data_IF_612608472156
#
_entry.id   IF_612608472156
#
_cell.length_a   1.000
_cell.length_b   1.000
_cell.length_c   1.000
_cell.angle_alpha   90.00
_cell.angle_beta   90.00
_cell.angle_gamma   90.00
#
_symmetry.space_group_name_H-M   'P 1'
#
loop_
_entity.id
_entity.type
_entity.pdbx_description
1 polymer ?
#
# COMPACT_ATOMS: atom_id res chain seq x y z
N UNK A 1 -12.59 -15.26 -24.79
CA UNK A 1 -12.17 -14.44 -24.80
C UNK A 1 -12.35 -13.80 -23.38
N UNK A 2 -11.07 -13.09 -22.47
CA UNK A 2 -11.41 -13.10 -21.37
C UNK A 2 -12.37 -12.02 -20.96
N UNK A 3 -13.72 -12.36 -20.11
CA UNK A 3 -14.45 -11.27 -19.96
C UNK A 3 -14.41 -10.65 -18.75
N UNK A 4 -13.73 -11.28 -17.49
CA UNK A 4 -12.91 -10.68 -16.29
C UNK A 4 -11.41 -10.63 -16.43
N UNK A 5 -11.21 -9.67 -15.43
CA UNK A 5 -9.68 -8.82 -15.09
C UNK A 5 -10.02 -8.91 -13.72
N UNK A 6 -8.07 -8.58 -13.62
CA UNK A 6 -7.63 -8.42 -11.75
C UNK A 6 -6.62 -7.38 -12.35
N UNK A 7 -6.88 -6.27 -11.47
CA UNK A 7 -5.93 -5.53 -11.52
C UNK A 7 -5.00 -5.65 -9.90
N UNK A 8 -4.56 -5.57 -9.54
CA UNK A 8 -3.36 -5.75 -8.36
C UNK A 8 -3.04 -4.50 -8.62
N UNK A 9 -2.74 -3.89 -7.52
CA UNK A 9 -2.69 -1.75 -7.56
C UNK A 9 -1.37 -1.80 -6.32
N UNK A 10 -0.66 -0.92 -6.88
CA UNK A 10 0.82 -0.38 -5.69
C UNK A 10 1.29 0.84 -6.36
N UNK A 11 1.70 1.88 -5.29
CA UNK A 11 2.06 3.15 -5.47
C UNK A 11 3.43 2.94 -6.59
N UNK A 12 3.83 1.90 -6.80
CA UNK A 12 5.15 1.91 -7.71
C UNK A 12 6.67 2.15 -6.83
N UNK A 13 7.32 2.05 -7.93
CA UNK A 13 8.58 2.08 -7.37
C UNK A 13 9.72 3.08 -8.27
N UNK A 14 10.95 3.80 -7.96
CA UNK A 14 11.85 4.32 -9.01
C UNK A 14 12.32 2.66 -10.03
N UNK A 15 12.17 2.91 -11.12
CA UNK A 15 12.77 1.94 -12.34
C UNK A 15 13.93 1.90 -12.46
N UNK A 16 15.01 2.67 -11.94
CA UNK A 16 16.62 2.51 -11.51
C UNK A 16 16.59 3.19 -10.07
N UNK A 17 17.71 2.58 -9.50
CA UNK A 17 17.83 2.82 -8.39
C UNK A 17 19.07 4.65 -8.24
N UNK A 18 18.90 5.09 -9.43
CA UNK A 18 19.32 6.17 -9.91
C UNK A 18 18.94 7.75 -9.19
N UNK A 19 19.58 9.07 -9.22
CA UNK A 19 19.38 9.76 -8.93
C UNK A 19 17.63 10.28 -10.24
N UNK A 20 17.78 9.37 -11.38
CA UNK A 20 17.51 10.01 -12.28
C UNK A 20 16.01 9.16 -12.32
N UNK A 21 16.21 7.99 -12.03
CA UNK A 21 15.08 7.12 -11.48
C UNK A 21 14.46 7.80 -10.88
N UNK A 22 14.51 8.32 -9.59
CA UNK A 22 14.05 8.37 -8.19
C UNK A 22 13.20 10.08 -8.69
N UNK A 23 13.56 10.94 -9.79
CA UNK A 23 13.34 11.87 -10.22
C UNK A 23 12.05 11.75 -10.93
N UNK A 24 12.39 10.84 -11.62
CA UNK A 24 10.58 10.62 -12.72
C UNK A 24 9.92 9.72 -11.71
N UNK A 25 9.86 8.80 -10.73
CA UNK A 25 9.57 8.37 -9.65
C UNK A 25 8.47 9.57 -8.43
N UNK A 26 9.50 10.78 -8.14
CA UNK A 26 9.54 11.71 -7.22
C UNK A 26 8.42 12.76 -7.96
N UNK A 27 8.46 12.65 -9.36
CA UNK A 27 8.00 13.82 -10.61
C UNK A 27 6.15 13.18 -10.48
N UNK A 28 5.59 11.91 -9.94
CA UNK A 28 4.44 11.42 -10.22
C UNK A 28 4.30 11.65 -8.45
N UNK A 29 4.92 11.33 -7.80
CA UNK A 29 4.15 10.83 -6.11
C UNK A 29 4.13 12.08 -5.79
N UNK A 30 5.08 13.21 -5.44
CA UNK A 30 5.12 14.60 -5.11
C UNK A 30 3.55 15.56 -5.97
N UNK A 31 3.03 14.81 -7.01
CA UNK A 31 2.18 15.55 -7.61
C UNK A 31 1.06 15.34 -7.18
N UNK A 32 0.98 14.24 -6.42
CA UNK A 32 -0.64 14.16 -6.19
C UNK A 32 -1.15 14.56 -5.06
N UNK A 33 -2.64 14.97 -4.81
CA UNK A 33 -3.26 15.81 -3.76
C UNK A 33 -4.01 14.78 -2.93
N UNK A 34 -3.85 13.24 -2.91
CA UNK A 34 -3.92 12.59 -2.28
C UNK A 34 -3.25 12.42 -1.28
N UNK A 35 -1.78 12.24 -2.01
CA UNK A 35 -0.61 12.38 -0.70
C UNK A 35 -0.37 13.75 0.20
N UNK A 36 -0.55 14.43 -1.11
CA UNK A 36 -0.25 16.09 -0.45
C UNK A 36 -0.86 16.82 -0.60
N UNK A 37 -1.96 17.63 0.29
CA UNK A 37 -2.84 17.76 0.54
C UNK A 37 -2.55 19.37 0.70
N UNK A 38 -1.72 20.47 -0.45
CA UNK A 38 -1.80 21.57 -0.26
C UNK A 38 -1.71 22.40 -1.53
N UNK A 39 -1.43 23.48 -1.48
CA UNK A 39 -2.05 24.17 -2.63
C UNK A 39 -0.84 23.88 -3.97
N UNK A 40 -1.67 23.32 -4.77
CA UNK A 40 -0.63 22.53 -6.24
C UNK A 40 0.46 23.50 -7.02
N UNK A 41 0.49 24.99 -6.35
CA UNK A 41 1.97 25.82 -6.76
C UNK A 41 2.73 25.32 -5.92
N UNK A 42 2.38 25.27 -4.24
CA UNK A 42 3.41 25.21 -3.77
C UNK A 42 4.06 23.66 -3.65
N UNK A 43 2.98 23.03 -4.33
CA UNK A 43 3.36 21.53 -4.47
C UNK A 43 4.11 21.62 -5.30
N UNK A 44 4.15 22.23 -6.41
CA UNK A 44 5.32 22.11 -8.01
C UNK A 44 6.54 22.60 -6.92
N UNK A 45 6.28 23.93 -6.58
CA UNK A 45 7.66 24.56 -6.04
C UNK A 45 8.52 23.33 -4.92
N UNK A 46 8.01 23.05 -4.05
CA UNK A 46 8.25 21.39 -2.77
C UNK A 46 8.85 20.73 -3.88
N UNK A 47 8.46 20.29 -4.79
CA UNK A 47 8.62 19.09 -5.65
C UNK A 47 10.21 19.48 -6.54
N UNK A 48 9.82 20.18 -7.49
CA UNK A 48 11.30 20.88 -8.02
C UNK A 48 12.23 21.57 -7.73
N UNK A 49 12.04 22.43 -6.71
CA UNK A 49 13.17 23.24 -6.22
C UNK A 49 13.90 22.77 -4.80
N UNK A 50 13.08 21.88 -4.14
CA UNK A 50 13.59 21.22 -2.64
C UNK A 50 13.67 19.45 -3.00
N UNK A 51 13.10 19.17 -3.59
CA UNK A 51 12.78 17.42 -3.43
C UNK A 51 13.37 17.02 -4.92
N UNK A 52 13.11 17.04 -6.00
CA UNK A 52 14.17 17.09 -6.89
C UNK A 52 15.94 16.79 -6.82
N UNK A 53 16.08 18.52 -6.52
CA UNK A 53 17.24 18.34 -6.94
C UNK A 53 18.35 17.92 -5.30
N UNK A 54 17.40 17.57 -3.93
CA UNK A 54 18.25 17.27 -2.83
C UNK A 54 18.25 16.10 -2.08
N UNK A 55 16.75 15.72 -2.59
CA UNK A 55 16.50 14.62 -2.03
C UNK A 55 16.41 13.39 -2.90
N UNK A 56 16.12 13.57 -3.77
CA UNK A 56 16.59 12.71 -5.11
C UNK A 56 18.30 11.81 -5.18
N UNK A 57 18.93 12.88 -5.55
CA UNK A 57 20.16 11.52 -5.09
C UNK A 57 20.62 11.22 -3.52
N UNK A 58 20.40 12.03 -2.30
CA UNK A 58 20.69 10.75 -1.05
C UNK A 58 19.80 10.06 -0.93
N UNK A 59 18.42 10.04 -1.47
CA UNK A 59 18.09 8.70 -1.34
C UNK A 59 18.35 7.49 -2.71
N UNK A 60 18.64 7.75 -3.34
CA UNK A 60 18.80 6.79 -4.12
C UNK A 60 20.60 5.74 -3.63
N UNK A 61 21.28 6.07 -2.91
CA UNK A 61 22.49 5.32 -2.03
C UNK A 61 21.37 4.27 -1.60
N UNK A 62 20.36 4.83 -1.00
CA UNK A 62 19.56 3.38 0.26
C UNK A 62 18.42 2.56 -0.75
N UNK A 63 17.96 2.80 -2.16
CA UNK A 63 17.93 2.14 -2.90
C UNK A 63 18.67 0.89 -3.83
N UNK A 64 19.92 2.07 -4.11
CA UNK A 64 20.86 1.08 -4.22
C UNK A 64 20.73 -0.57 -2.99
N UNK A 65 21.17 0.04 -2.00
CA UNK A 65 21.52 -1.13 -0.95
C UNK A 65 20.50 -2.21 -0.94
N UNK A 66 19.13 -2.30 -1.52
CA UNK A 66 17.98 -2.84 -1.34
C UNK A 66 17.67 -3.28 -2.78
N UNK A 67 18.69 -2.87 -3.83
CA UNK A 67 18.08 -3.63 -5.54
C UNK A 67 17.97 -5.03 -5.66
N UNK A 68 17.39 -5.52 -5.73
CA UNK A 68 17.45 -6.69 -6.82
C UNK A 68 18.34 -6.60 -8.54
N UNK A 69 19.08 -8.11 -8.42
CA UNK A 69 19.30 -8.34 -9.74
C UNK A 69 18.21 -8.34 -10.88
N UNK A 70 16.22 -8.28 -10.73
CA UNK A 70 15.98 -8.40 -11.83
C UNK A 70 14.83 -6.64 -11.31
N UNK A 71 15.71 -5.82 -10.31
CA UNK A 71 15.00 -4.80 -10.46
C UNK A 71 14.87 -4.42 -8.90
N UNK A 72 13.63 -3.37 -8.72
CA UNK A 72 13.60 -2.70 -7.26
C UNK A 72 12.70 -4.19 -6.77
N UNK A 73 13.01 -4.61 -5.17
CA UNK A 73 12.18 -5.13 -4.70
C UNK A 73 10.27 -5.62 -4.79
N UNK A 74 9.68 -3.91 -4.53
CA UNK A 74 8.24 -4.21 -5.40
C UNK A 74 7.81 -4.18 -6.80
N UNK A 75 8.72 -4.51 -7.78
CA UNK A 75 8.15 -4.43 -8.89
C UNK A 75 8.72 -6.08 -8.81
N UNK A 76 9.64 -6.35 -8.85
CA UNK A 76 9.99 -8.05 -8.93
C UNK A 76 8.82 -8.48 -7.89
N UNK A 77 8.48 -8.46 -6.68
CA UNK A 77 7.36 -9.32 -6.31
C UNK A 77 6.39 -9.02 -6.50
N UNK A 78 5.34 -8.00 -7.16
CA UNK A 78 4.54 -7.33 -8.05
C UNK A 78 4.43 -8.22 -9.14
N UNK A 79 5.31 -8.51 -9.67
CA UNK A 79 5.70 -9.52 -11.12
C UNK A 79 5.41 -10.74 -11.02
N UNK A 80 5.92 -11.68 -9.40
CA UNK A 80 5.74 -12.60 -9.41
C UNK A 80 4.15 -13.04 -8.53
N UNK A 81 3.72 -12.18 -7.89
CA UNK A 81 2.47 -12.23 -7.82
C UNK A 81 1.46 -12.01 -8.62
N UNK A 82 1.74 -11.24 -9.58
CA UNK A 82 0.86 -11.30 -10.90
C UNK A 82 1.07 -12.52 -11.30
N UNK A 83 2.31 -13.08 -11.83
CA UNK A 83 2.42 -14.52 -12.51
C UNK A 83 1.72 -15.62 -11.65
N UNK A 84 2.10 -15.93 -10.51
CA UNK A 84 1.53 -17.07 -9.57
C UNK A 84 -0.43 -17.09 -9.66
N UNK A 85 -0.27 -15.37 -9.44
CA UNK A 85 -2.37 -15.86 -9.22
C UNK A 85 -2.73 -15.53 -10.90
N UNK A 86 -1.79 -15.28 -11.95
CA UNK A 86 -2.59 -15.52 -12.78
C UNK A 86 -2.46 -17.19 -13.56
N UNK A 87 -1.60 -17.89 -13.01
CA UNK A 87 -1.52 -19.67 -12.77
C UNK A 87 -2.83 -20.11 -12.54
N UNK A 88 -2.58 -19.89 -11.14
CA UNK A 88 -3.95 -20.56 -10.52
C UNK A 88 -5.26 -20.22 -11.18
N UNK A 89 -5.56 -19.15 -12.02
CA UNK A 89 -6.91 -19.24 -12.55
C UNK A 89 -6.54 -19.84 -14.03
N UNK A 90 -5.16 -20.19 -14.26
CA UNK A 90 -4.68 -20.77 -15.65
C UNK A 90 -5.51 -22.22 -15.45
N UNK A 91 -4.93 -22.85 -14.23
CA UNK A 91 -4.96 -23.87 -13.57
C UNK A 91 -6.55 -24.73 -13.56
N UNK A 92 -6.94 -23.45 -13.09
CA UNK A 92 -8.70 -23.80 -12.61
C UNK A 92 -9.41 -23.73 -14.33
N UNK A 93 -8.58 -23.28 -15.27
CA UNK A 93 -9.36 -23.44 -15.90
C UNK A 93 -10.54 -22.35 -16.21
N UNK A 94 -9.82 -21.07 -15.99
CA UNK A 94 -10.76 -19.79 -15.41
C UNK A 94 -10.09 -18.58 -16.38
N UNK A 95 -10.68 -18.13 -17.22
CA UNK A 95 -10.78 -17.13 -18.36
C UNK A 95 -10.68 -16.10 -17.72
N UNK A 96 -9.72 -15.61 -16.75
CA UNK A 96 -9.21 -14.23 -16.35
C UNK A 96 -7.60 -13.77 -16.31
N UNK A 97 -8.23 -11.84 -16.88
CA UNK A 97 -6.68 -11.63 -17.07
C UNK A 97 -6.23 -10.99 -15.49
N UNK A 98 -4.92 -11.15 -15.26
CA UNK A 98 -4.57 -10.46 -14.13
C UNK A 98 -3.34 -9.03 -14.37
N UNK A 99 -3.32 -8.34 -14.37
CA UNK A 99 -2.14 -7.35 -14.71
C UNK A 99 -1.97 -6.02 -13.53
N UNK A 100 -0.80 -6.03 -13.03
CA UNK A 100 -0.25 -5.28 -12.35
C UNK A 100 -0.57 -3.48 -12.91
N UNK A 101 -0.89 -2.71 -11.48
CA UNK A 101 -1.03 -1.33 -12.05
C UNK A 101 -0.11 -0.64 -10.93
N UNK A 102 0.71 0.14 -11.46
CA UNK A 102 1.17 1.03 -10.16
C UNK A 102 0.88 2.61 -10.28
N UNK A 103 0.65 3.34 -9.31
CA UNK A 103 0.51 5.16 -9.48
C UNK A 103 1.16 5.69 -9.86
N UNK A 104 2.83 5.26 -9.92
CA UNK A 104 3.69 6.43 -9.94
C UNK A 104 4.80 5.92 -10.65
N UNK A 105 4.69 4.55 -11.08
CA UNK A 105 6.09 3.58 -12.13
C UNK A 105 5.16 3.19 -13.07
N UNK A 106 5.99 2.41 -13.77
CA UNK A 106 5.17 1.57 -15.44
C UNK A 106 5.40 0.12 -14.49
N UNK A 107 4.20 -0.78 -14.61
CA UNK A 107 3.32 -0.56 -15.44
C UNK A 107 2.12 0.95 -14.64
N UNK A 108 1.83 1.40 -15.40
CA UNK A 108 0.79 2.48 -14.78
C UNK A 108 -0.20 2.49 -14.80
N UNK A 109 -1.46 2.40 -13.68
CA UNK A 109 -2.72 2.10 -13.93
C UNK A 109 -3.54 2.39 -15.27
N UNK A 110 -3.10 3.43 -15.58
CA UNK A 110 -3.55 3.80 -16.99
C UNK A 110 -3.43 2.63 -18.23
N UNK A 111 -1.84 2.05 -18.26
CA UNK A 111 -1.63 1.59 -19.55
C UNK A 111 -2.26 -0.25 -19.06
N UNK A 112 -2.14 -0.47 -17.77
CA UNK A 112 -3.01 -1.95 -17.29
C UNK A 112 -4.59 -1.79 -17.67
N UNK A 113 -5.20 -0.14 -17.69
CA UNK A 113 -6.81 -0.33 -17.88
C UNK A 113 -6.93 -0.39 -19.45
N UNK A 114 -6.05 0.38 -20.06
CA UNK A 114 -6.16 0.49 -21.52
C UNK A 114 -5.69 -1.28 -22.22
N UNK A 115 -4.97 -2.12 -21.31
CA UNK A 115 -4.64 -3.20 -21.76
C UNK A 115 -5.99 -4.13 -21.78
N UNK A 116 -6.35 -4.36 -20.54
CA UNK A 116 -8.24 -4.61 -20.54
C UNK A 116 -8.87 -4.14 -21.60
N UNK A 117 -8.75 -3.23 -21.82
CA UNK A 117 -9.84 -2.97 -22.68
C UNK A 117 -9.38 -3.19 -24.16
N UNK A 118 -8.45 -3.30 -24.47
CA UNK A 118 -7.77 -3.87 -25.66
C UNK A 118 -8.19 -5.96 -25.63
N UNK A 119 -8.34 -5.79 -24.71
CA UNK A 119 -8.55 -7.72 -24.42
C UNK A 119 -10.25 -8.02 -24.10
N UNK A 120 -10.72 -7.13 -24.36
CA UNK A 120 -12.29 -7.13 -23.97
C UNK A 120 -12.47 -7.12 -22.92
N UNK A 121 -12.13 -7.02 -21.77
CA UNK A 121 -12.21 -7.40 -20.14
C UNK A 121 -13.32 -6.32 -19.83
N UNK A 122 -14.79 -6.62 -19.36
CA UNK A 122 -15.58 -5.68 -18.93
C UNK A 122 -15.87 -5.96 -17.74
N UNK A 123 -15.56 -6.81 -16.32
CA UNK A 123 -15.77 -6.98 -15.38
C UNK A 123 -14.52 -7.42 -14.93
N UNK A 124 -13.91 -6.10 -13.94
CA UNK A 124 -12.75 -5.52 -13.36
C UNK A 124 -12.95 -5.50 -12.22
N UNK A 125 -12.18 -6.86 -11.75
CA UNK A 125 -11.99 -6.37 -9.71
C UNK A 125 -10.77 -5.47 -9.62
N UNK A 126 -10.58 -4.19 -8.96
CA UNK A 126 -10.09 -3.62 -8.47
C UNK A 126 -8.93 -3.84 -7.05
N UNK A 127 -8.23 -4.34 -6.85
CA UNK A 127 -7.45 -5.22 -5.75
C UNK A 127 -6.09 -4.37 -5.45
N UNK A 128 -6.32 -3.38 -4.09
CA UNK A 128 -5.28 -2.66 -3.78
C UNK A 128 -4.11 -3.80 -3.02
N UNK A 129 -2.53 -3.73 -3.30
CA UNK A 129 -2.05 -4.39 -2.27
C UNK A 129 -1.76 -3.91 -1.24
N UNK A 130 -2.51 -3.05 -0.41
CA UNK A 130 -2.42 -1.90 0.87
C UNK A 130 -3.59 -3.06 1.34
N UNK A 131 -3.12 -3.44 2.50
CA UNK A 131 -4.31 -4.37 3.62
C UNK A 131 -5.08 -3.61 3.99
N UNK A 132 -4.79 -2.66 4.45
CA UNK A 132 -5.05 -1.27 5.52
C UNK A 132 -5.51 -0.20 4.49
N UNK A 133 -6.96 0.50 4.63
CA UNK A 133 -7.01 1.45 3.87
C UNK A 133 -6.61 2.85 4.24
N UNK A 134 -5.73 3.35 3.44
CA UNK A 134 -5.64 5.03 3.56
C UNK A 134 -5.98 5.86 2.28
N UNK A 135 -6.39 6.95 2.31
CA UNK A 135 -6.64 8.16 1.69
C UNK A 135 -5.14 8.30 0.86
N UNK A 136 -4.37 8.16 1.47
CA UNK A 136 -3.11 8.70 0.54
C UNK A 136 -2.77 7.66 -0.20
N UNK A 137 -3.52 6.34 -0.08
CA UNK A 137 -2.75 4.98 -1.30
C UNK A 137 -4.08 4.56 -1.98
N UNK A 138 -4.95 3.64 -0.95
CA UNK A 138 -6.16 3.19 -1.88
C UNK A 138 -7.22 3.99 -2.34
N UNK A 139 -7.60 5.54 -1.92
CA UNK A 139 -8.27 6.57 -2.42
C UNK A 139 -7.90 6.95 -3.39
N UNK A 140 -6.71 7.28 -3.94
CA UNK A 140 -5.62 8.05 -4.86
C UNK A 140 -5.52 6.79 -5.50
N UNK A 141 -5.14 5.40 -6.28
CA UNK A 141 -5.10 4.93 -7.01
C UNK A 141 -6.44 4.37 -7.86
N UNK A 142 -7.62 4.48 -6.97
CA UNK A 142 -8.99 4.52 -7.03
C UNK A 142 -9.50 5.66 -7.86
N UNK A 143 -9.18 6.62 -7.85
CA UNK A 143 -9.40 7.77 -8.33
C UNK A 143 -8.75 7.44 -10.11
N UNK A 144 -7.22 6.92 -9.74
CA UNK A 144 -6.62 6.86 -11.27
C UNK A 144 -7.44 6.18 -12.04
N UNK A 145 -7.54 4.78 -11.83
CA UNK A 145 -8.71 3.61 -12.10
C UNK A 145 -9.63 4.37 -12.89
N UNK A 146 -10.74 5.06 -12.22
CA UNK A 146 -11.87 5.96 -12.22
C UNK A 146 -11.19 7.03 -13.50
N UNK A 147 -10.48 7.72 -13.63
CA UNK A 147 -9.84 8.46 -14.51
C UNK A 147 -9.39 7.68 -15.91
N UNK A 148 -8.90 6.44 -15.76
CA UNK A 148 -9.01 5.63 -16.89
C UNK A 148 -9.83 5.35 -17.30
N UNK A 149 -10.77 4.51 -16.57
CA UNK A 149 -12.03 3.80 -16.98
C UNK A 149 -13.05 5.37 -18.04
N UNK A 150 -13.46 6.11 -17.63
CA UNK A 150 -13.65 7.47 -18.49
C UNK A 150 -13.69 7.43 -19.34
N UNK A 151 -12.18 6.84 -20.34
CA UNK A 151 -11.96 6.97 -21.67
C UNK A 151 -12.01 5.96 -22.58
N UNK A 152 -12.72 4.67 -21.76
CA UNK A 152 -12.88 4.14 -22.66
C UNK A 152 -14.16 3.83 -23.49
N UNK A 153 -14.37 3.50 -24.89
CA UNK A 153 -15.75 3.64 -25.43
C UNK A 153 -17.02 3.05 -25.01
N UNK A 154 -16.85 1.93 -23.86
CA UNK A 154 -17.96 1.12 -23.54
C UNK A 154 -17.45 1.36 -22.03
N UNK A 155 -17.87 1.86 -21.10
CA UNK A 155 -17.58 1.79 -19.08
C UNK A 155 -17.52 0.23 -19.21
N UNK A 156 -16.02 -0.25 -18.14
CA UNK A 156 -16.08 -1.34 -17.47
C UNK A 156 -17.26 -1.72 -16.09
N UNK A 157 -17.79 -2.24 -16.12
CA UNK A 157 -18.20 -3.20 -14.56
C UNK A 157 -16.85 -2.82 -13.46
N UNK A 158 -16.83 -2.52 -12.72
CA UNK A 158 -15.50 -1.88 -11.85
C UNK A 158 -15.55 -2.32 -10.25
N UNK A 159 -15.14 -3.92 -9.67
CA UNK A 159 -15.60 -4.07 -8.26
C UNK A 159 -14.11 -3.73 -7.56
N UNK A 160 -14.54 -2.59 -6.53
CA UNK A 160 -13.34 -2.14 -5.47
C UNK A 160 -13.26 -2.74 -4.13
N UNK A 161 -12.05 -3.33 -3.72
CA UNK A 161 -11.75 -3.90 -2.69
C UNK A 161 -11.31 -2.83 -1.64
N UNK A 162 -12.15 -2.62 -0.62
CA UNK A 162 -11.58 -1.60 -0.18
C UNK A 162 -10.24 -1.71 0.74
N UNK A 163 -10.10 -3.04 1.58
CA UNK A 163 -9.43 -3.34 2.59
C UNK A 163 -9.24 -4.64 2.23
N UNK A 164 -7.82 -5.42 2.74
CA UNK A 164 -7.55 -6.80 2.89
C UNK A 164 -7.43 -7.27 4.60
N UNK A 165 -7.81 -6.38 5.40
CA UNK A 165 -6.51 -6.51 6.54
C UNK A 165 -7.14 -7.59 7.42
N UNK A 166 -8.40 -7.89 7.51
CA UNK A 166 -8.97 -9.25 8.21
C UNK A 166 -9.35 -9.86 7.31
N UNK A 167 -8.99 -10.34 6.67
CA UNK A 167 -8.95 -11.87 5.33
C UNK A 167 -8.34 -12.77 5.96
N UNK A 168 -8.86 -14.08 6.24
CA UNK A 168 -8.69 -14.87 6.65
C UNK A 168 -7.47 -15.64 6.18
N UNK A 169 -6.84 -15.63 4.71
CA UNK A 169 -6.08 -15.97 3.99
C UNK A 169 -4.82 -14.95 4.24
N UNK A 170 -5.15 -13.87 4.17
CA UNK A 170 -4.15 -13.19 4.52
C UNK A 170 -3.77 -12.91 5.73
N UNK A 171 -4.32 -13.05 7.04
CA UNK A 171 -3.94 -13.28 8.08
C UNK A 171 -3.26 -14.31 8.76
N UNK A 172 -3.61 -15.58 7.75
CA UNK A 172 -3.05 -16.93 7.92
C UNK A 172 -1.58 -17.48 7.04
N UNK A 173 -1.60 -16.28 6.17
CA UNK A 173 0.15 -16.02 5.44
C UNK A 173 0.62 -15.50 6.13
N UNK A 174 0.40 -14.74 7.41
CA UNK A 174 1.71 -13.45 7.88
C UNK A 174 1.67 -14.59 8.86
N UNK A 175 0.79 -15.08 9.38
CA UNK A 175 1.00 -15.89 10.57
C UNK A 175 2.38 -16.86 10.33
N UNK A 176 1.68 -17.82 8.95
CA UNK A 176 2.75 -18.81 9.21
C UNK A 176 4.66 -18.26 8.62
N UNK A 177 4.32 -17.28 8.24
CA UNK A 177 5.51 -16.35 7.62
C UNK A 177 6.15 -16.26 8.87
N UNK A 178 5.38 -15.45 9.78
CA UNK A 178 5.93 -14.77 11.12
C UNK A 178 6.07 -16.00 12.11
N UNK A 179 5.57 -17.22 12.20
CA UNK A 179 5.79 -18.43 13.61
C UNK A 179 7.36 -18.98 12.81
N UNK A 180 7.28 -19.67 11.97
CA UNK A 180 8.45 -19.71 10.91
C UNK A 180 10.01 -19.06 11.48
N UNK A 181 9.73 -17.35 11.34
CA UNK A 181 10.49 -16.86 11.67
C UNK A 181 10.87 -16.59 13.01
N UNK A 182 10.36 -16.49 13.95
CA UNK A 182 10.23 -16.58 15.15
C UNK A 182 10.67 -17.49 15.87
N UNK A 183 10.03 -18.68 15.53
CA UNK A 183 11.33 -19.86 15.43
C UNK A 183 12.48 -19.94 15.52
N UNK A 184 12.96 -19.34 14.14
CA UNK A 184 14.00 -19.94 13.53
C UNK A 184 15.49 -19.25 14.19
N UNK A 185 14.70 -17.45 14.92
CA UNK A 185 15.42 -16.58 15.68
C UNK A 185 15.30 -16.76 17.03
N UNK A 186 14.75 -17.56 17.81
CA UNK A 186 14.35 -17.97 19.17
C UNK A 186 13.75 -15.94 19.50
N UNK A 187 12.90 -15.83 19.14
CA UNK A 187 12.88 -14.37 19.56
C UNK A 187 11.69 -14.35 20.32
N UNK A 188 12.03 -13.73 21.59
CA UNK A 188 11.03 -13.49 22.94
C UNK A 188 9.93 -12.47 22.44
N UNK A 189 10.15 -11.37 21.82
CA UNK A 189 8.63 -10.34 21.53
C UNK A 189 8.69 -10.22 20.12
N UNK A 190 8.05 -9.82 19.65
CA UNK A 190 8.01 -9.19 18.02
C UNK A 190 7.05 -7.95 18.33
N UNK A 191 7.75 -7.19 17.52
CA UNK A 191 7.44 -5.68 16.66
C UNK A 191 6.83 -5.66 15.66
N UNK A 192 5.14 -5.82 15.53
CA UNK A 192 4.78 -4.94 14.28
C UNK A 192 4.65 -3.87 13.86
N UNK A 193 5.69 -3.67 13.29
CA UNK A 193 5.83 -2.09 13.05
C UNK A 193 5.22 -2.38 11.65
N UNK A 194 4.03 -0.79 11.38
CA UNK A 194 3.74 0.16 10.63
C UNK A 194 3.58 1.09 9.85
N UNK A 195 4.11 1.69 8.43
CA UNK A 195 4.20 3.03 8.48
C UNK A 195 3.25 4.05 8.95
N UNK A 196 4.08 5.25 9.95
CA UNK A 196 3.57 6.35 10.25
C UNK A 196 2.28 6.91 9.36
N UNK A 197 1.50 7.79 10.01
CA UNK A 197 1.06 8.94 9.48
C UNK A 197 0.41 10.28 10.47
N UNK A 198 0.46 11.20 9.64
CA UNK A 198 0.38 12.43 10.58
C UNK A 198 -1.02 12.12 11.55
N UNK A 199 -1.15 12.58 12.31
CA UNK A 199 -2.01 12.82 13.40
C UNK A 199 -3.53 13.67 11.98
N UNK A 200 -3.59 14.42 12.07
CA UNK A 200 -3.95 15.13 11.44
C UNK A 200 -4.93 14.28 10.04
N UNK A 201 -3.98 13.70 9.70
CA UNK A 201 -4.63 12.44 8.71
C UNK A 201 -5.69 11.81 9.07
N UNK A 202 -5.61 11.41 10.05
CA UNK A 202 -6.27 10.43 10.91
C UNK A 202 -7.73 11.19 11.15
N UNK A 203 -7.77 12.21 11.98
CA UNK A 203 -8.42 12.67 12.03
C UNK A 203 -9.23 13.27 10.89
N UNK A 204 -8.58 13.97 9.77
CA UNK A 204 -9.55 14.26 8.67
C UNK A 204 -10.03 13.20 7.71
N UNK A 205 -9.81 12.26 7.68
CA UNK A 205 -10.28 10.71 7.48
C UNK A 205 -11.69 10.19 8.12
N UNK A 206 -11.46 10.41 9.49
CA UNK A 206 -12.84 10.87 10.26
C UNK A 206 -13.85 11.39 9.70
N UNK A 207 -14.54 11.02 9.29
CA UNK A 207 -15.84 11.90 8.81
C UNK A 207 -17.07 11.64 10.29
N UNK A 208 -16.65 10.65 11.17
CA UNK A 208 -17.65 10.41 11.88
C UNK A 208 -17.68 11.21 13.78
N UNK A 209 -16.24 11.59 13.65
CA UNK A 209 -15.71 12.13 14.49
C UNK A 209 -15.46 11.12 15.91
N UNK A 210 -15.19 10.13 15.35
CA UNK A 210 -15.10 9.03 16.16
C UNK A 210 -13.47 8.64 16.98
N UNK A 211 -12.91 9.36 16.34
CA UNK A 211 -11.38 8.84 16.67
C UNK A 211 -10.37 10.23 17.62
N UNK A 212 -9.87 9.45 19.02
CA UNK A 212 -9.52 9.59 20.23
C UNK A 212 -7.94 9.72 20.48
N UNK A 213 -7.64 9.16 19.25
CA UNK A 213 -5.95 8.59 18.74
C UNK A 213 -5.59 7.42 20.13
N UNK A 214 -6.58 6.54 20.07
CA UNK A 214 -6.13 5.72 21.61
C UNK A 214 -7.00 4.61 21.53
N UNK A 215 -7.89 4.38 22.75
CA UNK A 215 -8.62 3.14 22.10
C UNK A 215 -9.71 2.90 21.98
N UNK A 216 -10.38 3.79 20.60
CA UNK A 216 -11.28 3.56 19.69
C UNK A 216 -10.46 2.63 18.65
N UNK A 217 -9.68 2.77 18.19
CA UNK A 217 -8.55 1.42 17.62
C UNK A 217 -8.84 -0.12 17.82
N UNK A 218 -9.05 -0.66 18.98
CA UNK A 218 -9.69 -1.63 19.67
C UNK A 218 -9.92 -2.59 19.17
N UNK A 219 -11.35 -1.39 18.38
CA UNK A 219 -12.88 -1.81 18.17
C UNK A 219 -12.58 -1.82 16.81
N UNK A 220 -13.74 -2.20 15.52
CA UNK A 220 -13.72 -2.12 14.14
C UNK A 220 -15.23 -1.79 14.03
N UNK A 221 -16.00 -0.82 14.21
CA UNK A 221 -17.54 -1.20 13.57
C UNK A 221 -17.66 0.07 12.49
N UNK A 222 -18.77 0.05 12.32
CA UNK A 222 -18.95 1.06 10.96
C UNK A 222 -18.34 2.38 10.53
N UNK A 223 -18.43 3.24 11.97
CA UNK A 223 -17.78 4.27 12.50
C UNK A 223 -16.79 4.43 11.77
N UNK A 224 -15.81 4.08 12.02
CA UNK A 224 -14.36 3.87 11.99
C UNK A 224 -13.89 2.50 11.06
N UNK A 225 -14.58 1.64 10.17
CA UNK A 225 -13.74 0.67 9.54
C UNK A 225 -13.00 0.67 8.33
N UNK A 226 -12.30 2.02 7.95
CA UNK A 226 -11.77 2.80 7.31
C UNK A 226 -10.60 3.46 7.98
N UNK A 227 -10.73 3.47 9.33
CA UNK A 227 -9.58 4.06 9.66
C UNK A 227 -8.40 2.90 9.70
N UNK A 228 -7.55 3.49 9.35
CA UNK A 228 -5.75 3.31 9.03
C UNK A 228 -5.35 2.48 10.37
N UNK A 229 -5.32 3.19 11.26
CA UNK A 229 -4.34 2.83 12.64
C UNK A 229 -5.82 1.69 12.93
N UNK A 230 -7.08 1.66 13.53
CA UNK A 230 -7.61 0.73 13.70
C UNK A 230 -7.43 -0.77 13.12
N UNK A 231 -6.92 -0.43 11.82
CA UNK A 231 -6.94 -2.08 10.68
C UNK A 231 -5.65 -1.99 10.96
N UNK A 232 -4.63 -1.29 11.24
CA UNK A 232 -3.01 -1.84 11.85
C UNK A 232 -3.33 -2.75 13.29
N UNK A 233 -3.80 -2.30 13.70
CA UNK A 233 -4.02 -3.28 15.14
C UNK A 233 -4.90 -3.91 14.86
N UNK A 234 -6.12 -3.93 14.32
CA UNK A 234 -7.27 -5.40 14.08
C UNK A 234 -5.86 -6.61 13.62
N UNK A 235 -5.10 -6.01 11.88
CA UNK A 235 -4.61 -6.62 11.72
C UNK A 235 -3.07 -7.42 12.20
N UNK A 236 -2.94 -6.73 13.69
CA UNK A 236 -1.79 -7.44 14.39
C UNK A 236 -2.58 -8.48 15.28
N UNK A 237 -3.76 -8.26 15.83
CA UNK A 237 -4.45 -9.08 16.78
C UNK A 237 -4.86 -9.84 15.96
N UNK A 238 -5.41 -9.86 14.64
CA UNK A 238 -6.10 -11.48 13.47
C UNK A 238 -4.55 -12.26 13.62
N UNK A 239 -3.07 -11.88 13.49
CA UNK A 239 -2.20 -12.36 13.22
C UNK A 239 -1.99 -13.19 14.50
N UNK A 240 -1.77 -12.36 15.89
CA UNK A 240 -1.54 -12.80 17.14
C UNK A 240 -2.24 -14.30 17.63
N UNK A 241 -3.65 -13.32 17.31
CA UNK A 241 -4.80 -14.56 17.55
C UNK A 241 -4.66 -15.94 16.40
N UNK A 242 -4.23 -16.03 15.34
CA UNK A 242 -3.92 -17.27 14.51
C UNK A 242 -2.79 -17.76 15.18
N UNK A 243 -1.59 -17.15 15.84
CA UNK A 243 -0.60 -17.95 16.71
C UNK A 243 -0.26 -18.25 17.84
N UNK A 244 -1.66 -17.80 18.07
CA UNK A 244 -1.71 -18.20 19.88
C UNK A 244 -0.66 -17.61 20.53
N UNK A 245 -0.67 -16.11 20.56
CA UNK A 245 -0.01 -15.82 21.43
C UNK A 245 -0.41 -14.69 22.64
N UNK A 246 0.19 -14.78 23.62
CA UNK A 246 -0.38 -13.65 24.67
C UNK A 246 0.15 -12.51 24.11
N UNK A 247 -0.71 -11.41 24.60
CA UNK A 247 -0.50 -9.70 24.89
C UNK A 247 1.10 -9.36 25.21
N UNK A 248 2.14 -9.86 25.99
CA UNK A 248 2.84 -9.80 26.48
C UNK A 248 4.29 -10.36 25.26
N UNK A 249 4.08 -11.09 24.46
CA UNK A 249 4.55 -11.41 23.36
C UNK A 249 4.90 -10.51 21.97
N UNK A 250 4.42 -9.87 22.34
CA UNK A 250 3.86 -8.50 20.72
C UNK A 250 4.01 -7.38 21.23
N UNK A 251 4.04 -6.50 20.49
CA UNK A 251 3.85 -5.04 20.21
C UNK A 251 3.38 -4.28 19.00
N UNK A 252 2.84 -3.27 18.91
CA UNK A 252 2.59 -2.84 17.82
C UNK A 252 3.08 -1.28 17.81
N UNK A 253 3.80 -0.73 16.48
CA UNK A 253 4.64 0.49 16.52
C UNK A 253 4.23 0.88 14.99
N UNK A 254 4.63 2.55 14.93
CA UNK A 254 4.40 2.88 13.88
C UNK A 254 5.85 3.80 13.58
N UNK A 255 6.32 3.48 12.31
CA UNK A 255 7.66 3.94 11.52
C UNK A 255 7.83 4.83 10.94
N UNK A 256 8.78 5.74 10.43
CA UNK A 256 8.90 6.81 9.48
C UNK A 256 8.55 7.97 9.53
N UNK A 257 8.80 8.63 10.63
CA UNK A 257 8.01 9.86 11.24
C UNK A 257 9.25 10.96 10.61
N UNK A 258 8.03 12.16 9.55
CA UNK A 258 8.84 13.29 9.50
C UNK A 258 8.37 14.78 9.62
N UNK A 259 9.76 15.87 9.92
CA UNK A 259 8.84 16.95 10.47
C UNK A 259 8.48 16.90 11.82
N UNK A 260 8.10 18.07 12.49
CA UNK A 260 7.17 18.64 13.87
C UNK A 260 6.56 18.56 13.97
N UNK A 261 4.94 17.93 12.79
CA UNK A 261 3.77 17.71 13.26
C UNK A 261 3.44 16.68 14.05
N UNK A 262 2.66 16.13 14.69
CA UNK A 262 2.16 14.98 15.56
C UNK A 262 1.82 14.12 14.67
N UNK A 263 2.43 12.80 14.96
CA UNK A 263 2.14 11.26 14.43
C UNK A 263 1.37 10.09 14.90
N UNK A 264 0.97 9.39 14.69
CA UNK A 264 0.03 8.08 15.68
C UNK A 264 0.99 7.56 15.92
N UNK A 265 0.79 7.26 17.22
CA UNK A 265 1.64 6.11 18.26
C UNK A 265 1.25 5.10 18.82
N UNK A 266 2.30 4.19 19.03
CA UNK A 266 3.46 4.51 19.27
C UNK A 266 4.72 4.48 18.16
N UNK A 267 5.80 5.13 18.82
CA UNK A 267 6.67 5.22 17.84
C UNK A 267 7.48 4.26 17.62
N UNK A 268 8.30 3.52 16.49
CA UNK A 268 9.11 2.30 16.28
C UNK A 268 10.49 2.66 16.94
N UNK A 269 10.97 3.92 17.20
CA UNK A 269 12.03 4.52 17.39
C UNK A 269 11.87 4.41 18.96
N UNK A 270 11.22 5.11 19.73
CA UNK A 270 11.36 4.89 21.18
C UNK A 270 10.83 3.20 21.43
N UNK A 271 10.63 2.39 21.07
CA UNK A 271 10.34 0.73 21.18
C UNK A 271 11.85 0.01 21.00
N UNK A 272 12.39 0.95 20.13
CA UNK A 272 14.20 0.13 19.83
C UNK A 272 14.90 0.59 21.08
N UNK A 273 15.24 2.39 21.30
CA UNK A 273 15.78 2.56 22.33
C UNK A 273 15.60 1.89 23.75
N UNK A 274 14.64 1.31 24.41
CA UNK A 274 13.92 0.83 25.58
C UNK A 274 14.80 -0.31 25.70
#
# INVERSE_FOLDING_TARGET
>A
MATKGILLLNLGTPEEPTAKGLRKFYKYFFSDPFVFDFNPIGRWLLRNLIILPFRAPKTAKDYAAIWMEDGSPLKVYADRLQASVQQEYKDAGEDVVVLNGMAYSEPFVWDSMKEFERLGCQDILIMPLFPQYSTATTASVFHEVREAAKKWAQAPNLKFVDDLYAEPPFINAWAALIGKHVEEADAEHVIFSYHGLPESNIKKADKNNVCEMGACCETIGEKNKLCYRAQCVATTKGIVAAMGWSEDRYSVAFQSRFGNQAWIQPYLDDHLEA
#
